data_IF_834346898195
#
_entry.id   IF_834346898195
#
_cell.length_a   1.000
_cell.length_b   1.000
_cell.length_c   1.000
_cell.angle_alpha   90.00
_cell.angle_beta   90.00
_cell.angle_gamma   90.00
#
_symmetry.space_group_name_H-M   'P 1'
#
loop_
_entity.id
_entity.type
_entity.pdbx_description
1 polymer ?
#
# COMPACT_ATOMS: atom_id res chain seq x y z
N UNK A 1 -17.68 5.52 10.97
CA UNK A 1 -16.63 5.74 12.72
C UNK A 1 -16.33 4.39 12.95
N UNK A 2 -17.05 3.47 12.77
CA UNK A 2 -16.80 1.91 13.59
C UNK A 2 -15.75 1.17 12.36
N UNK A 3 -15.41 1.55 10.66
CA UNK A 3 -14.73 0.81 9.96
C UNK A 3 -13.09 1.52 10.45
N UNK A 4 -12.65 2.91 11.09
CA UNK A 4 -11.70 3.26 11.46
C UNK A 4 -10.92 2.83 12.55
N UNK A 5 -12.23 2.55 13.35
CA UNK A 5 -11.71 1.76 14.77
C UNK A 5 -11.21 0.65 15.01
N UNK A 6 -12.14 -0.49 13.56
CA UNK A 6 -11.35 -2.03 13.26
C UNK A 6 -10.11 -1.48 12.75
N UNK A 7 -9.61 -0.86 11.78
CA UNK A 7 -8.67 -0.83 11.24
C UNK A 7 -7.12 -0.22 11.85
N UNK A 8 -7.75 0.62 12.75
CA UNK A 8 -6.77 1.32 13.78
C UNK A 8 -6.00 -0.01 14.70
N UNK A 9 -7.12 -0.91 15.29
CA UNK A 9 -7.25 -2.04 16.29
C UNK A 9 -6.18 -3.13 15.32
N UNK A 10 -6.60 -3.19 13.68
CA UNK A 10 -5.83 -4.22 12.93
C UNK A 10 -4.45 -3.85 13.07
N UNK A 11 -4.50 -2.24 13.00
CA UNK A 11 -2.57 -1.69 13.03
C UNK A 11 -1.88 -2.22 14.00
N UNK A 12 -2.57 -2.18 15.25
CA UNK A 12 -2.18 -2.16 16.28
C UNK A 12 -1.73 -3.92 16.12
N UNK A 13 -2.62 -4.47 15.80
CA UNK A 13 -2.76 -5.69 16.07
C UNK A 13 -1.44 -6.46 15.26
N UNK A 14 -1.13 -5.83 14.25
CA UNK A 14 -0.15 -6.47 13.20
C UNK A 14 1.09 -5.60 14.06
N UNK A 15 1.65 -4.74 14.39
CA UNK A 15 2.55 -4.09 14.93
C UNK A 15 2.84 -5.05 15.82
N UNK A 16 1.61 -5.13 16.91
CA UNK A 16 2.31 -6.21 17.93
C UNK A 16 2.79 -7.80 17.53
N UNK A 17 2.20 -8.25 16.31
CA UNK A 17 2.35 -9.90 16.00
C UNK A 17 3.65 -10.11 15.14
N UNK A 18 4.10 -8.87 14.63
CA UNK A 18 5.00 -8.75 13.54
C UNK A 18 6.46 -8.23 14.11
N UNK A 19 6.61 -7.38 15.17
CA UNK A 19 7.42 -6.88 15.88
C UNK A 19 7.28 -5.13 15.78
N UNK A 20 7.71 -4.58 16.06
CA UNK A 20 7.74 -3.06 15.40
C UNK A 20 7.30 -2.64 14.26
N UNK A 21 6.75 -2.04 13.70
CA UNK A 21 6.56 -1.37 12.26
C UNK A 21 7.58 -0.40 12.08
N UNK A 22 8.46 -0.62 11.41
CA UNK A 22 9.38 0.30 11.07
C UNK A 22 9.26 1.64 9.97
N UNK A 23 8.48 1.29 8.76
CA UNK A 23 7.95 2.13 7.91
C UNK A 23 6.53 1.23 7.16
N UNK A 24 6.35 2.28 6.89
CA UNK A 24 4.60 1.71 6.03
C UNK A 24 4.46 2.76 4.51
N UNK A 25 4.97 1.41 3.74
CA UNK A 25 3.97 2.46 2.54
C UNK A 25 2.92 1.94 1.81
N UNK A 26 2.29 2.69 1.11
CA UNK A 26 1.16 2.40 0.81
C UNK A 26 0.33 3.09 -0.36
N UNK A 27 -0.82 2.67 -1.45
CA UNK A 27 -0.76 2.90 -2.83
C UNK A 27 -1.56 4.59 -2.38
N UNK A 28 -1.32 5.25 -3.02
CA UNK A 28 -1.40 6.50 -3.42
C UNK A 28 -2.53 6.72 -4.29
N UNK A 29 -3.92 7.12 -4.30
CA UNK A 29 -5.11 7.00 -5.31
C UNK A 29 -5.28 8.84 -4.86
N UNK A 30 -5.04 9.69 -5.98
CA UNK A 30 -5.57 11.10 -6.65
C UNK A 30 -6.31 10.91 -7.10
N UNK A 31 -7.13 10.44 -8.37
CA UNK A 31 -8.23 10.43 -8.86
C UNK A 31 -8.90 9.27 -7.84
N UNK A 32 -10.33 10.10 -7.53
CA UNK A 32 -11.42 8.98 -7.23
C UNK A 32 -12.31 9.39 -8.53
N UNK A 33 -13.06 8.49 -8.64
CA UNK A 33 -14.28 8.33 -9.83
C UNK A 33 -15.55 8.88 -9.38
N UNK A 34 -15.73 8.58 -7.93
CA UNK A 34 -17.04 8.94 -6.94
C UNK A 34 -16.90 9.59 -5.46
N UNK A 35 -17.29 9.81 -5.42
CA UNK A 35 -17.08 10.99 -3.60
C UNK A 35 -17.02 9.78 -2.70
N UNK A 36 -18.17 9.17 -2.59
CA UNK A 36 -18.03 7.84 -1.51
C UNK A 36 -16.99 7.07 -0.93
N UNK A 37 -16.36 6.97 -2.56
CA UNK A 37 -14.50 6.41 -2.74
C UNK A 37 -13.69 7.14 -2.02
N UNK A 38 -14.03 8.10 -2.39
CA UNK A 38 -13.17 9.63 -2.15
C UNK A 38 -13.09 9.64 -0.38
N UNK A 39 -14.19 9.87 -0.10
CA UNK A 39 -14.43 9.55 1.43
C UNK A 39 -13.80 8.59 1.96
N UNK A 40 -14.19 7.66 1.72
CA UNK A 40 -13.63 5.94 2.48
C UNK A 40 -12.36 5.96 2.30
N UNK A 41 -11.73 6.09 1.31
CA UNK A 41 -9.74 6.04 1.10
C UNK A 41 -9.25 7.23 2.03
N UNK A 42 -9.81 8.56 1.84
CA UNK A 42 -9.17 9.87 3.19
C UNK A 42 -9.60 9.28 4.37
N UNK A 43 -10.89 9.00 4.69
CA UNK A 43 -10.66 8.49 6.37
C UNK A 43 -9.65 7.46 6.28
N UNK A 44 -9.49 6.25 5.58
CA UNK A 44 -8.96 4.91 5.75
C UNK A 44 -7.20 5.68 6.16
N UNK A 45 -7.06 6.84 5.12
CA UNK A 45 -5.79 7.13 4.94
C UNK A 45 -5.12 7.69 5.95
N UNK A 46 -6.35 9.26 6.59
CA UNK A 46 -5.97 9.75 7.75
C UNK A 46 -5.78 9.06 9.13
N UNK A 47 -6.82 7.59 9.17
CA UNK A 47 -6.44 7.08 10.12
C UNK A 47 -5.19 5.91 10.30
N UNK A 48 -4.20 5.73 8.72
CA UNK A 48 -3.21 5.19 9.02
C UNK A 48 -2.25 5.80 9.33
N UNK A 49 -2.04 7.33 9.10
CA UNK A 49 -1.08 8.26 8.79
C UNK A 49 -1.28 8.86 10.33
N UNK A 50 -2.41 9.36 10.85
CA UNK A 50 -2.64 9.65 12.55
C UNK A 50 -2.17 7.87 13.27
N UNK A 51 -2.63 7.12 13.38
CA UNK A 51 -1.23 5.93 14.05
C UNK A 51 -0.18 5.82 13.93
N UNK A 52 0.99 6.17 13.06
CA UNK A 52 2.12 6.08 12.28
C UNK A 52 2.68 6.92 13.17
N UNK A 53 1.72 8.73 13.03
CA UNK A 53 2.61 9.62 13.68
C UNK A 53 2.84 9.27 15.25
N UNK A 54 1.64 8.71 15.64
CA UNK A 54 1.50 8.94 17.24
C UNK A 54 2.77 7.73 17.47
N UNK A 55 3.21 6.82 17.01
CA UNK A 55 4.05 5.73 17.19
C UNK A 55 5.37 6.36 16.47
N UNK A 56 5.82 7.16 16.26
CA UNK A 56 6.91 7.46 15.35
C UNK A 56 7.27 7.07 13.54
N UNK A 57 6.17 6.11 13.76
CA UNK A 57 6.57 5.12 12.38
C UNK A 57 6.44 5.96 10.97
N UNK A 58 7.47 5.73 10.39
CA UNK A 58 7.56 6.75 8.73
C UNK A 58 6.90 6.34 8.54
N UNK A 59 5.79 7.31 7.08
CA UNK A 59 5.41 6.63 6.20
C UNK A 59 5.10 6.86 4.50
N UNK A 60 4.69 6.39 3.86
CA UNK A 60 5.03 7.30 2.35
C UNK A 60 3.76 6.38 0.93
N UNK A 61 3.21 7.51 0.55
CA UNK A 61 2.42 6.96 -0.43
C UNK A 61 2.60 6.83 -1.71
N UNK A 62 2.74 5.84 -2.25
CA UNK A 62 3.42 5.85 -3.61
C UNK A 62 2.26 5.83 -4.39
N UNK A 63 2.70 7.22 -5.68
CA UNK A 63 1.99 6.79 -7.02
C UNK A 63 1.73 5.45 -7.61
N UNK A 64 0.34 5.23 -7.49
CA UNK A 64 0.09 3.79 -8.77
C UNK A 64 0.89 3.60 -9.89
N UNK A 65 1.27 4.47 -10.71
CA UNK A 65 1.21 4.40 -11.82
C UNK A 65 3.02 4.52 -11.69
N UNK A 66 3.81 5.02 -10.58
CA UNK A 66 5.27 4.55 -10.08
C UNK A 66 5.03 2.75 -9.99
N UNK A 67 4.13 2.12 -8.65
CA UNK A 67 4.21 0.74 -8.87
C UNK A 67 4.09 0.28 -10.17
N UNK A 68 2.91 0.52 -10.87
CA UNK A 68 2.75 -0.50 -12.19
C UNK A 68 4.18 -0.02 -12.91
N UNK A 69 4.45 0.71 -13.16
CA UNK A 69 5.72 1.04 -13.85
C UNK A 69 6.84 0.48 -12.99
N UNK A 70 7.28 0.08 -12.35
CA UNK A 70 8.27 -0.77 -11.75
C UNK A 70 8.46 -1.83 -11.62
N UNK A 71 6.70 -2.61 -11.58
CA UNK A 71 6.50 -4.24 -11.66
C UNK A 71 6.67 -4.50 -12.88
N UNK A 72 5.89 -3.89 -14.08
CA UNK A 72 5.33 -4.21 -15.40
C UNK A 72 6.35 -3.42 -16.61
N UNK A 73 6.92 -2.39 -16.41
CA UNK A 73 7.80 -1.64 -17.01
C UNK A 73 6.46 -0.36 -17.87
N UNK A 74 4.97 -0.07 -17.21
CA UNK A 74 4.00 0.57 -17.80
C UNK A 74 3.58 0.53 -16.49
N UNK A 75 3.43 2.24 -16.73
CA UNK A 75 2.81 3.04 -15.19
C UNK A 75 0.63 2.54 -15.73
N UNK A 76 0.25 2.08 -16.91
CA UNK A 76 -0.89 1.87 -16.59
C UNK A 76 -0.91 0.54 -16.97
N UNK A 77 -0.41 -1.03 -15.85
CA UNK A 77 -0.30 -2.07 -16.36
C UNK A 77 -1.82 -2.88 -15.83
N UNK A 78 -2.60 -3.58 -16.80
CA UNK A 78 -3.90 -4.28 -16.22
C UNK A 78 -3.94 -4.94 -15.19
N UNK A 79 -4.73 -5.51 -14.36
CA UNK A 79 -4.68 -5.72 -13.27
C UNK A 79 -4.07 -7.67 -13.24
N UNK A 80 -4.30 -8.09 -14.16
CA UNK A 80 -3.37 -9.57 -14.61
C UNK A 80 -1.89 -9.41 -14.89
N UNK A 81 -1.49 -7.96 -15.08
CA UNK A 81 -0.13 -8.03 -15.49
C UNK A 81 0.47 -7.88 -14.06
N UNK A 82 -0.27 -7.27 -13.39
CA UNK A 82 0.49 -7.15 -11.78
C UNK A 82 0.48 -8.56 -11.21
N UNK A 83 -0.67 -9.47 -11.48
CA UNK A 83 -0.09 -10.72 -10.73
C UNK A 83 0.61 -11.65 -11.38
N UNK A 84 0.79 -11.48 -12.96
CA UNK A 84 2.54 -11.91 -13.59
C UNK A 84 3.54 -11.24 -13.12
N UNK A 85 3.16 -9.99 -12.71
CA UNK A 85 4.92 -9.55 -12.27
C UNK A 85 5.25 -10.27 -10.81
N UNK A 86 4.33 -10.37 -10.35
CA UNK A 86 3.87 -10.84 -8.75
C UNK A 86 4.76 -12.18 -8.63
N UNK A 87 3.96 -13.14 -9.47
CA UNK A 87 4.50 -14.55 -10.06
C UNK A 87 5.57 -14.72 -10.62
N UNK A 88 6.15 -13.60 -11.49
CA UNK A 88 7.62 -14.08 -12.15
C UNK A 88 8.47 -13.19 -10.39
N UNK A 89 8.21 -12.79 -9.80
CA UNK A 89 9.25 -12.55 -8.76
C UNK A 89 8.94 -13.77 -7.79
N UNK A 90 8.43 -14.46 -8.23
CA UNK A 90 8.11 -15.82 -7.30
C UNK A 90 7.26 -15.67 -5.85
N UNK A 91 6.35 -14.90 -5.98
CA UNK A 91 5.69 -15.16 -5.25
C UNK A 91 3.45 -15.45 -5.78
N UNK A 92 2.79 -15.91 -4.78
CA UNK A 92 1.75 -15.84 -5.36
C UNK A 92 0.10 -15.63 -4.81
N UNK A 93 0.35 -14.60 -5.53
CA UNK A 93 -0.61 -13.50 -4.86
C UNK A 93 -2.18 -14.46 -5.06
N UNK A 94 -3.36 -13.87 -4.03
CA UNK A 94 -4.53 -14.27 -4.79
C UNK A 94 -5.55 -13.67 -5.21
N UNK A 95 -4.96 -12.44 -5.41
CA UNK A 95 -5.72 -11.34 -6.22
C UNK A 95 -4.90 -9.76 -6.33
N UNK A 96 -5.50 -9.36 -7.71
CA UNK A 96 -4.49 -7.99 -7.53
C UNK A 96 -4.19 -7.15 -6.62
N UNK A 97 -4.76 -6.70 -5.44
CA UNK A 97 -4.48 -6.52 -4.45
C UNK A 97 -3.46 -6.59 -3.88
N UNK A 98 -3.21 -8.11 -3.28
CA UNK A 98 -1.94 -8.89 -3.05
C UNK A 98 -1.04 -8.52 -3.85
N UNK A 99 -1.05 -8.59 -5.16
CA UNK A 99 -0.09 -8.34 -6.00
C UNK A 99 0.62 -6.99 -6.20
N UNK A 100 -0.25 -5.96 -6.03
CA UNK A 100 -0.08 -4.55 -5.79
C UNK A 100 0.70 -4.35 -4.58
N UNK A 101 0.21 -4.62 -3.47
CA UNK A 101 1.12 -5.16 -2.11
C UNK A 101 2.71 -5.60 -1.84
N UNK A 102 2.47 -6.73 -2.72
CA UNK A 102 3.87 -7.19 -3.18
C UNK A 102 5.22 -6.21 -4.19
N UNK A 103 3.99 -5.23 -5.31
CA UNK A 103 4.92 -4.98 -5.75
C UNK A 103 5.27 -3.28 -5.56
N UNK A 104 4.55 -2.82 -4.41
CA UNK A 104 4.99 -1.99 -3.37
C UNK A 104 5.88 -2.33 -2.40
N UNK A 105 6.28 -3.42 -2.13
CA UNK A 105 6.99 -3.85 -0.99
C UNK A 105 8.69 -3.98 -1.44
N UNK A 106 8.58 -4.50 -2.80
CA UNK A 106 9.60 -4.44 -3.74
C UNK A 106 9.80 -3.47 -4.23
N UNK A 107 9.19 -2.38 -4.44
CA UNK A 107 9.52 -1.07 -5.26
C UNK A 107 10.45 -0.05 -3.79
N UNK A 108 9.76 -0.63 -2.57
CA UNK A 108 10.41 0.11 -1.44
C UNK A 108 11.74 -0.40 -1.08
N UNK A 109 12.11 -1.64 -1.67
CA UNK A 109 13.50 -2.56 -0.94
C UNK A 109 14.17 -2.11 -2.12
N UNK A 110 13.81 -2.27 -3.58
CA UNK A 110 14.60 -1.82 -4.50
C UNK A 110 15.21 -0.75 -4.93
N UNK A 111 14.33 0.72 -4.48
CA UNK A 111 14.47 2.16 -4.10
C UNK A 111 14.44 2.44 -2.90
N UNK A 112 15.21 1.67 -1.88
CA UNK A 112 15.17 2.38 -0.40
C UNK A 112 14.28 3.28 -0.19
N UNK A 113 13.08 3.27 -0.58
CA UNK A 113 11.60 3.55 -0.24
C UNK A 113 11.63 5.05 -1.12
N UNK A 114 12.17 5.49 -2.65
CA UNK A 114 12.30 6.21 -3.74
C UNK A 114 13.62 7.18 -3.37
N UNK A 115 14.12 6.60 -2.67
CA UNK A 115 15.76 7.45 -2.05
C UNK A 115 17.06 7.01 -3.13
N UNK A 116 16.93 5.78 -4.09
CA UNK A 116 17.94 5.70 -4.93
C UNK A 116 17.58 6.28 -6.37
#
# INVERSE_FOLDING_TARGET
GMRYLRFTNWLSEIDRLSGPVEAIWFEEVRRHVGTDAAHVYGGLMATLTAWAELRGVPYEGVPVGTIKRHATGKGNAPKHAMIDAARARGFSPADDNEADAIAILMWAIETKGGLA
#
